data_IF_281497123491
#
_entry.id   IF_281497123491
#
_cell.length_a   1.000
_cell.length_b   1.000
_cell.length_c   1.000
_cell.angle_alpha   90.00
_cell.angle_beta   90.00
_cell.angle_gamma   90.00
#
_symmetry.space_group_name_H-M   'P 1'
#
loop_
_entity.id
_entity.type
_entity.pdbx_description
1 polymer ?
#
# COMPACT_ATOMS: atom_id res chain seq x y z
N UNK A 1 8.23 9.22 1.32
CA UNK A 1 9.05 10.75 0.32
C UNK A 1 10.29 10.91 -0.12
N UNK A 2 10.65 11.44 0.68
CA UNK A 2 12.25 11.83 0.82
C UNK A 2 13.00 10.58 0.55
N UNK A 3 12.81 9.26 1.04
CA UNK A 3 13.68 8.30 0.25
C UNK A 3 13.89 7.77 -0.86
N UNK A 4 12.34 7.86 -1.62
CA UNK A 4 12.58 6.99 -3.06
C UNK A 4 12.69 8.51 -3.99
N UNK A 5 12.30 10.27 -3.28
CA UNK A 5 13.48 10.81 -4.29
C UNK A 5 14.86 10.68 -3.96
N UNK A 6 15.48 10.81 -2.97
CA UNK A 6 16.63 10.23 -3.00
C UNK A 6 17.49 9.41 -3.77
N UNK A 7 16.42 7.99 -3.88
CA UNK A 7 17.01 7.21 -4.60
C UNK A 7 17.00 7.54 -6.42
N UNK A 8 16.01 8.17 -6.45
CA UNK A 8 15.32 8.44 -8.17
C UNK A 8 16.80 9.96 -8.01
N UNK A 9 17.31 11.03 -7.33
CA UNK A 9 18.36 11.59 -7.45
C UNK A 9 19.23 10.68 -7.69
N UNK A 10 19.89 10.28 -6.82
CA UNK A 10 21.61 9.69 -6.81
C UNK A 10 20.72 8.41 -8.25
N UNK A 11 20.64 8.13 -8.63
CA UNK A 11 20.33 7.33 -9.49
C UNK A 11 20.48 8.12 -11.02
N UNK A 12 19.72 9.13 -11.25
CA UNK A 12 20.06 10.12 -12.01
C UNK A 12 21.30 11.06 -12.26
N UNK A 13 21.78 11.41 -11.15
CA UNK A 13 23.15 12.22 -10.95
C UNK A 13 24.22 11.25 -11.33
N UNK A 14 24.00 10.37 -11.40
CA UNK A 14 24.91 8.68 -11.60
C UNK A 14 24.77 8.74 -12.72
N UNK A 15 23.58 8.40 -13.60
CA UNK A 15 23.76 8.24 -14.48
C UNK A 15 23.59 9.10 -15.98
N UNK A 16 24.07 9.95 -15.07
CA UNK A 16 24.24 11.64 -15.96
C UNK A 16 26.17 12.31 -15.80
N UNK A 17 26.46 11.42 -14.65
CA UNK A 17 27.46 11.93 -14.20
C UNK A 17 28.67 11.00 -14.70
N UNK A 18 28.26 10.12 -14.42
CA UNK A 18 29.04 8.39 -14.48
C UNK A 18 29.03 7.66 -15.49
N UNK A 19 27.55 7.73 -16.21
CA UNK A 19 27.32 7.07 -17.44
C UNK A 19 26.79 5.90 -17.20
N UNK A 20 26.32 5.31 -16.02
CA UNK A 20 26.28 3.89 -15.32
C UNK A 20 24.93 4.22 -14.07
N UNK A 21 24.03 3.70 -14.58
CA UNK A 21 22.84 3.65 -13.76
C UNK A 21 22.74 2.29 -12.74
N UNK A 22 22.14 2.66 -11.35
CA UNK A 22 22.27 1.61 -10.50
C UNK A 22 21.33 0.87 -10.52
N UNK A 23 21.47 -0.80 -10.79
CA UNK A 23 19.96 -2.03 -11.46
C UNK A 23 18.77 -1.04 -11.00
N UNK A 24 19.01 -1.18 -9.38
CA UNK A 24 17.80 -1.70 -8.35
C UNK A 24 16.96 0.16 -8.92
N UNK A 25 18.27 1.10 -8.93
CA UNK A 25 17.89 2.36 -8.52
C UNK A 25 16.48 3.23 -9.81
N UNK A 26 15.51 2.07 -10.51
CA UNK A 26 14.58 2.26 -11.28
C UNK A 26 13.53 1.63 -10.84
N UNK A 27 13.56 0.37 -10.26
CA UNK A 27 12.47 -0.49 -10.10
C UNK A 27 12.21 -0.50 -8.20
N UNK A 28 13.23 0.19 -7.52
CA UNK A 28 13.15 -0.27 -6.21
C UNK A 28 12.07 1.21 -5.59
N UNK A 29 12.31 2.44 -6.22
CA UNK A 29 11.61 3.58 -6.18
C UNK A 29 9.54 3.28 -5.98
N UNK A 30 9.67 2.32 -7.53
CA UNK A 30 8.39 1.86 -7.40
C UNK A 30 7.53 1.28 -6.69
N UNK A 31 8.66 0.25 -6.48
CA UNK A 31 8.54 -0.85 -4.82
C UNK A 31 7.96 0.09 -4.01
N UNK A 32 8.50 0.59 -3.07
CA UNK A 32 8.41 1.79 -2.19
C UNK A 32 7.22 2.62 -2.06
N UNK A 33 7.05 2.96 -3.38
CA UNK A 33 5.83 3.53 -3.78
C UNK A 33 4.64 3.59 -3.40
N UNK A 34 4.87 1.39 -4.08
CA UNK A 34 3.37 0.70 -4.26
C UNK A 34 3.04 0.41 -2.13
N UNK A 35 4.10 0.19 -1.39
CA UNK A 35 4.14 0.25 -0.17
C UNK A 35 4.02 1.44 0.71
N UNK A 36 4.19 2.96 -0.11
CA UNK A 36 4.01 4.05 0.90
C UNK A 36 2.28 3.94 0.42
N UNK A 37 1.82 4.06 -0.43
CA UNK A 37 0.83 4.29 -1.19
C UNK A 37 -0.70 3.50 -0.27
N UNK A 38 -0.19 2.09 -0.53
CA UNK A 38 -0.88 1.15 0.32
C UNK A 38 -1.46 1.47 1.88
N UNK A 39 0.03 1.74 2.57
CA UNK A 39 0.08 2.25 3.71
C UNK A 39 -0.68 3.02 4.07
N UNK A 40 -0.58 4.64 3.29
CA UNK A 40 -1.42 5.58 3.60
C UNK A 40 -2.33 5.88 3.57
N UNK A 41 -3.41 4.62 2.27
CA UNK A 41 -4.31 4.44 1.85
C UNK A 41 -5.19 3.96 3.43
N UNK A 42 -4.87 2.64 3.54
CA UNK A 42 -4.95 2.71 5.08
C UNK A 42 -5.22 3.62 6.59
N UNK A 43 -4.18 4.34 6.55
CA UNK A 43 -3.64 5.60 7.71
C UNK A 43 -4.65 6.89 7.29
N UNK A 44 -4.69 7.04 6.07
CA UNK A 44 -5.83 8.23 5.60
C UNK A 44 -7.36 7.83 5.57
N UNK A 45 -7.78 6.99 5.28
CA UNK A 45 -8.47 6.40 6.24
C UNK A 45 -8.94 6.30 7.36
N UNK A 46 -8.59 6.00 8.25
CA UNK A 46 -8.32 5.94 9.69
C UNK A 46 -8.00 7.45 10.38
N UNK A 47 -8.21 8.16 9.67
CA UNK A 47 -7.83 9.63 10.03
C UNK A 47 -9.19 10.68 9.27
N UNK A 48 -10.25 9.50 8.63
CA UNK A 48 -11.15 10.22 8.04
C UNK A 48 -11.15 11.32 7.38
N UNK A 49 -9.85 11.10 6.46
CA UNK A 49 -9.51 11.95 5.47
C UNK A 49 -9.82 11.44 3.77
N UNK A 50 -10.41 10.93 3.97
CA UNK A 50 -11.52 10.12 2.56
C UNK A 50 -11.79 11.27 2.27
N UNK A 51 -12.11 12.22 1.28
CA UNK A 51 -12.69 12.42 0.08
C UNK A 51 -13.63 12.40 0.73
N UNK A 52 -15.10 13.51 0.88
CA UNK A 52 -16.42 13.97 1.22
C UNK A 52 -16.59 14.93 0.13
N UNK A 53 -17.81 14.68 -0.87
CA UNK A 53 -18.63 15.50 -1.01
C UNK A 53 -19.44 15.96 0.12
N UNK A 54 -19.06 16.85 0.73
CA UNK A 54 -19.80 17.68 1.63
C UNK A 54 -21.12 17.86 1.63
N UNK A 55 -21.00 18.79 0.00
CA UNK A 55 -21.78 19.62 -0.21
C UNK A 55 -23.40 18.67 -0.16
N UNK A 56 -23.44 17.29 -0.64
CA UNK A 56 -24.68 16.55 -0.67
C UNK A 56 -24.96 16.21 0.71
N UNK A 57 -24.15 15.90 1.40
CA UNK A 57 -23.89 15.02 2.83
C UNK A 57 -24.61 16.22 3.69
N UNK A 58 -24.25 17.52 3.65
CA UNK A 58 -24.70 18.47 4.51
C UNK A 58 -26.17 19.04 4.76
N UNK A 59 -26.87 18.55 3.41
CA UNK A 59 -28.22 18.68 3.34
C UNK A 59 -29.34 17.53 3.83
N UNK A 60 -28.19 16.19 4.51
CA UNK A 60 -29.30 14.79 4.81
C UNK A 60 -29.49 15.44 6.71
N UNK A 61 -30.04 14.90 6.93
CA UNK A 61 -30.75 15.00 8.54
C UNK A 61 -29.21 14.36 9.40
N UNK A 62 -29.35 14.37 10.59
CA UNK A 62 -27.67 13.73 11.37
C UNK A 62 -28.09 11.86 11.18
N UNK A 63 -28.73 11.81 11.01
CA UNK A 63 -29.54 9.97 11.62
C UNK A 63 -29.40 9.38 9.57
N UNK A 64 -29.68 10.04 9.15
CA UNK A 64 -29.31 9.68 7.59
C UNK A 64 -28.04 9.91 6.82
N UNK A 65 -26.83 10.91 7.52
CA UNK A 65 -25.66 10.96 7.30
C UNK A 65 -25.26 10.44 8.22
N UNK A 66 -24.97 10.02 9.56
CA UNK A 66 -24.80 8.13 10.09
C UNK A 66 -24.82 7.35 9.78
N UNK A 67 -25.84 6.81 9.13
CA UNK A 67 -26.26 6.00 8.36
C UNK A 67 -25.67 5.68 7.42
N UNK A 68 -25.60 6.70 6.07
CA UNK A 68 -24.39 6.66 5.11
C UNK A 68 -23.03 6.20 5.15
N UNK A 69 -22.50 7.35 6.20
CA UNK A 69 -21.44 6.69 6.58
C UNK A 69 -20.46 5.81 7.43
N UNK A 70 -21.57 4.65 8.00
CA UNK A 70 -21.63 3.38 7.94
C UNK A 70 -21.48 2.77 6.94
N UNK A 71 -22.51 2.86 6.06
CA UNK A 71 -22.64 2.30 4.54
C UNK A 71 -21.45 2.08 3.60
N UNK A 72 -20.92 3.39 4.37
CA UNK A 72 -19.38 3.91 3.16
C UNK A 72 -18.39 2.99 4.03
N UNK A 73 -18.57 3.06 5.34
CA UNK A 73 -17.62 1.75 5.96
C UNK A 73 -17.91 0.12 5.49
N UNK A 74 -18.60 0.28 5.39
CA UNK A 74 -19.19 -1.28 5.29
C UNK A 74 -18.56 -1.93 3.88
N UNK A 75 -18.87 -1.04 3.02
CA UNK A 75 -18.61 -1.05 1.45
C UNK A 75 -16.53 -0.80 1.43
N UNK A 76 -15.83 -0.14 2.31
CA UNK A 76 -14.81 0.39 2.64
C UNK A 76 -14.20 -1.50 3.20
N UNK A 77 -14.87 -1.92 3.87
CA UNK A 77 -14.42 -3.28 4.95
C UNK A 77 -14.23 -4.30 3.13
N UNK A 78 -15.29 -4.41 2.91
CA UNK A 78 -16.34 -5.22 1.72
C UNK A 78 -14.36 -4.66 0.31
N UNK A 79 -14.26 -3.48 0.13
CA UNK A 79 -13.64 -3.27 -0.75
C UNK A 79 -11.52 -3.82 -0.71
N UNK A 80 -11.63 -3.28 0.68
CA UNK A 80 -10.55 -3.92 0.96
C UNK A 80 -9.53 -5.34 1.47
N UNK A 81 -11.10 -6.15 1.94
CA UNK A 81 -10.67 -7.53 1.63
C UNK A 81 -10.81 -8.18 -0.04
N UNK A 82 -11.61 -7.25 -0.71
CA UNK A 82 -11.06 -7.59 -2.29
C UNK A 82 -10.10 -7.72 -2.63
N UNK A 83 -9.96 -6.09 -2.16
CA UNK A 83 -8.14 -6.25 -2.20
C UNK A 83 -6.97 -6.94 -1.88
N UNK A 84 -7.44 -7.23 -0.66
CA UNK A 84 -6.24 -8.02 -0.16
C UNK A 84 -6.27 -9.79 -0.38
N UNK A 85 -7.36 -10.06 -1.14
CA UNK A 85 -7.25 -10.97 -2.02
C UNK A 85 -7.20 -10.74 -3.29
N UNK A 86 -7.17 -10.18 -3.80
CA UNK A 86 -6.73 -9.83 -5.40
C UNK A 86 -5.43 -9.60 -5.05
N UNK A 87 -4.51 -9.11 -4.19
CA UNK A 87 -3.45 -8.96 -4.20
C UNK A 87 -2.60 -10.12 -3.70
N UNK A 88 -3.35 -10.76 -3.11
CA UNK A 88 -3.04 -12.50 -2.25
C UNK A 88 -2.91 -13.17 -3.41
N UNK A 89 -3.83 -13.52 -4.50
CA UNK A 89 -3.69 -14.23 -5.74
C UNK A 89 -2.91 -13.57 -6.59
N UNK A 90 -2.52 -12.54 -6.78
CA UNK A 90 -1.70 -11.86 -7.99
C UNK A 90 -0.32 -12.21 -7.61
N UNK A 91 -0.22 -11.95 -6.02
CA UNK A 91 1.58 -12.43 -5.50
C UNK A 91 1.39 -14.13 -6.12
N UNK A 92 0.29 -15.21 -5.88
CA UNK A 92 0.71 -16.12 -6.07
C UNK A 92 0.85 -16.78 -7.47
N UNK A 93 0.27 -15.79 -8.34
CA UNK A 93 0.41 -16.42 -9.49
C UNK A 93 1.62 -15.84 -10.25
N UNK A 94 2.03 -14.69 -9.75
CA UNK A 94 3.26 -13.71 -10.14
C UNK A 94 4.69 -13.88 -9.14
N UNK A 95 4.42 -14.08 -8.02
CA UNK A 95 5.18 -13.72 -7.31
C UNK A 95 6.69 -14.57 -7.10
N UNK A 96 6.48 -15.93 -7.95
CA UNK A 96 8.02 -16.73 -8.21
C UNK A 96 8.64 -15.35 -9.42
N UNK A 97 8.51 -14.31 -10.02
CA UNK A 97 9.07 -13.72 -11.36
C UNK A 97 9.64 -12.91 -10.69
N UNK A 98 11.23 -12.91 -11.93
CA UNK A 98 12.92 -12.14 -11.04
C UNK A 98 12.47 -10.68 -11.13
N UNK A 99 12.42 -9.70 -10.10
CA UNK A 99 12.63 -8.52 -10.54
C UNK A 99 14.17 -8.41 -11.50
N UNK A 100 13.80 -7.60 -12.70
CA UNK A 100 14.72 -7.35 -13.72
C UNK A 100 16.16 -6.36 -12.82
N UNK A 101 15.93 -5.45 -12.11
CA UNK A 101 17.05 -4.70 -11.62
C UNK A 101 17.43 -4.79 -9.72
N UNK A 102 16.30 -5.35 -9.23
CA UNK A 102 16.94 -5.80 -8.23
C UNK A 102 17.10 -7.47 -7.81
N UNK A 103 17.06 -8.88 -8.36
CA UNK A 103 17.90 -10.10 -8.31
C UNK A 103 18.87 -10.34 -8.32
N UNK A 104 19.83 -9.40 -8.95
CA UNK A 104 21.06 -9.59 -9.25
C UNK A 104 22.09 -9.09 -8.04
N UNK A 105 21.26 -7.84 -7.58
CA UNK A 105 21.74 -7.17 -6.38
C UNK A 105 21.38 -8.05 -4.96
N UNK A 106 20.20 -8.77 -4.81
CA UNK A 106 19.92 -9.93 -3.82
C UNK A 106 20.60 -10.47 -3.69
N UNK A 107 20.89 -11.43 -5.24
CA UNK A 107 21.55 -12.79 -4.94
C UNK A 107 22.94 -12.06 -4.38
N UNK A 108 23.46 -11.33 -4.71
CA UNK A 108 24.69 -10.80 -4.62
C UNK A 108 24.86 -10.24 -2.73
N UNK A 109 23.95 -9.54 -2.14
CA UNK A 109 23.59 -9.97 -0.91
C UNK A 109 23.33 -10.93 -0.17
N UNK A 110 22.66 -11.68 -0.60
CA UNK A 110 22.05 -13.30 0.03
C UNK A 110 23.57 -13.69 0.23
N UNK A 111 24.56 -14.26 -0.85
CA UNK A 111 25.81 -15.09 -1.09
C UNK A 111 26.86 -14.14 -0.15
N UNK A 112 26.87 -12.81 0.02
CA UNK A 112 27.80 -12.37 0.62
C UNK A 112 27.66 -12.47 2.56
N UNK A 113 25.92 -12.19 2.80
CA UNK A 113 25.85 -12.58 4.16
C UNK A 113 25.74 -13.85 4.36
N UNK A 114 25.39 -13.98 3.89
CA UNK A 114 25.05 -16.07 4.16
C UNK A 114 23.67 -16.22 4.11
N UNK A 115 22.62 -15.23 4.12
CA UNK A 115 21.37 -15.14 4.58
C UNK A 115 20.67 -15.27 3.26
N UNK A 116 20.15 -16.36 2.56
CA UNK A 116 19.24 -17.13 2.12
C UNK A 116 18.07 -16.53 1.36
N UNK A 117 17.40 -16.08 2.64
CA UNK A 117 16.08 -15.14 2.22
C UNK A 117 16.09 -13.70 1.68
N UNK A 118 17.43 -13.10 1.85
CA UNK A 118 17.29 -12.32 1.06
C UNK A 118 17.24 -12.10 -0.30
N UNK A 119 17.34 -13.65 -1.23
CA UNK A 119 16.80 -13.83 -2.57
C UNK A 119 15.41 -13.27 -2.76
N UNK A 120 15.21 -13.16 -1.63
CA UNK A 120 13.33 -12.64 -2.05
C UNK A 120 13.07 -11.27 -2.23
N UNK A 121 14.05 -10.33 -1.77
CA UNK A 121 13.93 -9.08 -2.33
C UNK A 121 14.53 -9.43 -3.35
N UNK A 122 14.53 -9.58 -4.49
CA UNK A 122 14.84 -9.53 -5.75
C UNK A 122 13.50 -10.71 -6.77
N UNK A 123 12.76 -11.10 -5.50
CA UNK A 123 11.95 -11.93 -6.43
C UNK A 123 10.12 -10.79 -6.61
N UNK A 124 9.00 -10.55 -7.03
CA UNK A 124 8.45 -9.56 -7.23
C UNK A 124 7.63 -9.85 -6.27
N UNK A 125 7.43 -10.89 -5.69
CA UNK A 125 6.21 -11.50 -4.92
C UNK A 125 6.19 -11.07 -3.60
N UNK A 126 7.27 -10.23 -3.24
CA UNK A 126 7.88 -9.75 -1.82
C UNK A 126 7.19 -8.20 -1.97
N UNK A 127 7.13 -7.57 -3.33
CA UNK A 127 6.63 -6.07 -3.71
C UNK A 127 5.46 -6.21 -4.11
N UNK A 128 4.72 -7.06 -4.45
CA UNK A 128 3.43 -7.22 -4.84
C UNK A 128 2.89 -7.35 -3.46
N UNK A 129 3.00 -8.64 -2.73
CA UNK A 129 2.21 -8.53 -1.04
C UNK A 129 2.16 -7.10 -0.36
N UNK A 130 2.44 -6.15 -0.67
CA UNK A 130 2.03 -4.84 -0.43
C UNK A 130 0.26 -4.61 -0.88
N UNK A 131 -0.22 -5.03 -1.67
CA UNK A 131 -1.42 -4.93 -2.20
C UNK A 131 -2.48 -5.53 -1.10
N UNK A 132 -2.15 -6.75 -0.73
CA UNK A 132 -2.44 -7.93 0.47
C UNK A 132 -2.34 -6.96 1.40
N UNK A 133 -1.60 -6.82 1.65
CA UNK A 133 -0.90 -6.10 3.33
C UNK A 133 -2.05 -4.60 3.57
N UNK A 134 -2.34 -4.01 2.75
CA UNK A 134 -2.40 -2.51 2.47
C UNK A 134 -4.40 -2.70 1.99
N UNK A 135 -5.09 -3.83 1.36
CA UNK A 135 -6.23 -4.08 1.33
C UNK A 135 -6.63 -4.84 2.88
N UNK A 136 -6.23 -5.23 3.70
CA UNK A 136 -6.20 -6.03 5.08
C UNK A 136 -6.02 -4.81 5.77
N UNK A 137 -5.33 -4.01 5.95
CA UNK A 137 -4.95 -2.64 7.02
C UNK A 137 -6.02 -1.61 7.08
N UNK A 138 -6.66 -1.50 5.33
CA UNK A 138 -7.60 -0.89 5.01
C UNK A 138 -9.15 -0.96 5.58
N UNK A 139 -9.23 -2.45 5.44
CA UNK A 139 -10.70 -3.47 6.12
C UNK A 139 -10.66 -3.01 7.53
N UNK A 140 -9.59 -3.40 7.97
CA UNK A 140 -8.92 -2.93 9.95
C UNK A 140 -9.19 -1.78 10.01
N UNK A 141 -8.97 -0.63 9.25
CA UNK A 141 -9.10 0.48 10.04
C UNK A 141 -10.87 1.06 9.54
N UNK A 142 -11.43 0.36 8.48
CA UNK A 142 -12.73 0.46 7.92
C UNK A 142 -13.81 -0.18 9.11
N UNK A 143 -13.25 -0.97 9.62
CA UNK A 143 -13.86 -1.82 10.59
C UNK A 143 -13.64 -1.35 12.00
N UNK A 144 -12.83 -0.47 12.60
CA UNK A 144 -12.68 0.29 13.58
C UNK A 144 -13.25 1.76 13.27
N UNK A 145 -13.56 2.46 12.19
CA UNK A 145 -14.76 3.42 12.25
C UNK A 145 -15.79 2.59 11.91
N UNK A 146 -16.03 2.26 11.63
CA UNK A 146 -17.39 1.78 11.80
C UNK A 146 -17.91 1.43 13.19
N UNK A 147 -17.28 0.38 14.10
CA UNK A 147 -17.32 0.31 15.60
C UNK A 147 -17.63 2.06 16.17
N UNK A 148 -16.73 2.67 15.68
CA UNK A 148 -16.88 4.15 16.69
C UNK A 148 -17.85 4.41 15.59
N UNK A 149 -18.81 4.81 14.76
CA UNK A 149 -20.45 4.85 14.39
C UNK A 149 -20.86 4.58 14.97
N UNK A 150 -20.90 2.79 15.27
CA UNK A 150 -22.12 2.23 15.36
C UNK A 150 -22.67 2.77 17.59
N UNK A 151 -21.48 2.75 17.63
CA UNK A 151 -21.50 3.29 19.31
C UNK A 151 -22.40 4.36 19.51
N UNK A 152 -21.87 5.44 18.67
CA UNK A 152 -22.40 6.67 18.84
C UNK A 152 -23.98 7.24 17.91
N UNK A 153 -24.11 6.21 17.32
CA UNK A 153 -25.64 5.82 16.85
C UNK A 153 -26.42 5.76 17.84
N UNK A 154 -26.26 4.70 19.02
CA UNK A 154 -26.51 3.93 19.76
C UNK A 154 -26.97 4.32 21.32
N UNK A 155 -25.81 5.70 21.68
CA UNK A 155 -25.74 6.89 22.46
C UNK A 155 -26.73 8.19 22.69
N UNK A 156 -27.72 7.96 20.79
CA UNK A 156 -28.84 8.77 20.42
C UNK A 156 -29.92 8.57 20.08
#
# INVERSE_FOLDING_TARGET
MALVFTIIFLNSTRRYLVGQSVPWGEELPIYLTIYGVMLALALGYLNDQHIRFSIFVDLLSERVRQRLYAAVDVLTIVSGLTLAYAGHVFALRRGGLDSSGLKSTADRLANATGITALEWVGKLGTWQYAIAIGGALLAVAALFKLIERIKTMGAN
#
